data_IF_236160432706
#
_entry.id   IF_236160432706
#
_cell.length_a   1.000
_cell.length_b   1.000
_cell.length_c   1.000
_cell.angle_alpha   90.00
_cell.angle_beta   90.00
_cell.angle_gamma   90.00
#
_symmetry.space_group_name_H-M   'P 1'
#
loop_
_entity.id
_entity.type
_entity.pdbx_description
1 polymer ?
#
# COMPACT_ATOMS: atom_id res chain seq x y z
N UNK A 1 9.91 3.01 -5.95
CA UNK A 1 9.95 3.06 -4.42
C UNK A 1 9.27 4.05 -3.73
N UNK A 2 7.72 4.01 -3.28
CA UNK A 2 7.03 4.94 -2.77
C UNK A 2 7.49 6.03 -1.87
N UNK A 3 6.92 7.22 -1.90
CA UNK A 3 6.64 7.98 -0.69
C UNK A 3 6.02 8.97 -0.75
N UNK A 4 5.20 8.85 0.24
CA UNK A 4 4.03 9.58 0.50
C UNK A 4 4.40 10.22 2.04
N UNK A 5 5.06 11.54 1.59
CA UNK A 5 5.20 12.85 2.64
C UNK A 5 3.45 13.25 3.01
N UNK A 6 3.09 13.25 3.90
CA UNK A 6 2.03 13.91 4.50
C UNK A 6 2.79 14.47 6.26
N UNK A 7 3.86 14.89 6.02
CA UNK A 7 4.68 15.99 7.08
C UNK A 7 3.31 16.83 7.62
N UNK A 8 2.80 17.32 9.15
CA UNK A 8 2.23 17.67 9.26
C UNK A 8 3.41 19.04 9.87
N UNK A 9 3.01 20.57 8.90
CA UNK A 9 4.07 20.75 8.92
C UNK A 9 4.13 21.61 10.50
N UNK A 10 5.44 21.51 11.45
CA UNK A 10 6.15 22.51 12.35
C UNK A 10 5.09 24.09 12.37
N UNK A 11 4.70 23.85 13.06
CA UNK A 11 4.40 26.10 13.06
C UNK A 11 5.71 26.80 13.04
N UNK A 12 5.30 27.95 12.30
CA UNK A 12 6.06 29.02 11.69
C UNK A 12 7.48 29.18 11.24
N UNK A 13 7.24 29.29 9.90
CA UNK A 13 7.84 30.07 9.01
C UNK A 13 7.16 30.83 7.84
N UNK A 14 6.51 31.86 8.18
CA UNK A 14 5.40 32.76 6.99
C UNK A 14 5.69 32.69 5.72
N UNK A 15 5.11 32.17 4.87
CA UNK A 15 4.72 31.73 3.57
C UNK A 15 5.04 33.30 2.72
N UNK A 16 5.83 33.62 1.92
CA UNK A 16 5.22 34.99 1.52
C UNK A 16 4.20 34.60 0.60
N UNK A 17 3.75 35.86 -0.52
CA UNK A 17 2.95 36.13 -0.78
C UNK A 17 2.36 34.68 -1.88
N UNK A 18 1.74 33.92 -1.45
CA UNK A 18 1.41 32.77 -2.75
C UNK A 18 1.25 32.98 -4.50
N UNK A 19 1.93 33.09 -5.03
CA UNK A 19 1.53 33.33 -6.61
C UNK A 19 0.05 32.10 -7.05
N UNK A 20 -0.37 32.86 -8.13
CA UNK A 20 -1.87 32.00 -7.85
C UNK A 20 -1.38 30.31 -8.69
N UNK A 21 -2.33 29.55 -7.61
CA UNK A 21 -2.71 28.46 -7.75
C UNK A 21 -1.98 27.08 -8.44
N UNK A 22 -0.40 26.99 -8.00
CA UNK A 22 -0.14 25.54 -8.71
C UNK A 22 -0.36 24.77 -7.91
N UNK A 23 -0.95 23.10 -8.91
CA UNK A 23 -0.99 21.97 -8.75
C UNK A 23 -0.14 21.60 -7.84
N UNK A 24 0.00 21.08 -6.33
CA UNK A 24 0.88 20.41 -5.81
C UNK A 24 1.64 19.25 -6.02
N UNK A 25 2.50 18.67 -6.16
CA UNK A 25 2.79 17.37 -5.86
C UNK A 25 2.34 16.61 -4.99
N UNK A 26 1.90 15.37 -5.27
CA UNK A 26 0.46 14.63 -4.31
C UNK A 26 1.88 13.46 -3.92
N UNK A 27 2.40 12.20 -5.17
CA UNK A 27 3.00 10.99 -5.20
C UNK A 27 3.58 11.21 -6.49
N UNK A 28 4.90 11.02 -6.05
CA UNK A 28 5.59 10.30 -6.86
C UNK A 28 5.95 8.74 -7.31
N UNK A 29 5.63 8.05 -8.72
CA UNK A 29 6.03 6.93 -8.99
C UNK A 29 7.41 6.38 -10.13
N UNK A 30 7.87 5.77 -9.64
CA UNK A 30 9.32 5.62 -10.55
C UNK A 30 9.46 4.08 -10.68
N UNK A 31 8.83 3.99 -12.08
CA UNK A 31 9.40 1.81 -12.72
C UNK A 31 11.23 2.16 -13.03
N UNK A 32 10.90 1.32 -13.86
CA UNK A 32 12.62 1.27 -14.47
C UNK A 32 12.69 2.22 -15.29
N UNK A 33 11.68 2.65 -16.26
CA UNK A 33 11.97 3.07 -17.68
C UNK A 33 10.89 4.31 -17.58
N UNK A 34 10.31 4.63 -16.64
CA UNK A 34 9.33 5.39 -16.72
C UNK A 34 8.85 6.28 -15.26
N UNK A 35 8.07 7.59 -15.02
CA UNK A 35 7.69 7.75 -13.91
C UNK A 35 6.14 8.51 -13.77
N UNK A 36 5.79 8.48 -12.78
CA UNK A 36 3.94 8.88 -12.75
C UNK A 36 4.00 9.68 -11.53
N UNK A 37 3.60 11.34 -11.90
CA UNK A 37 3.41 11.92 -11.42
C UNK A 37 2.13 12.45 -11.03
N UNK A 38 1.54 12.35 -9.58
CA UNK A 38 0.19 12.34 -9.32
C UNK A 38 -0.12 13.62 -8.49
N UNK A 39 -0.76 14.70 -9.38
CA UNK A 39 -0.50 16.22 -8.56
C UNK A 39 -2.06 16.61 -7.71
N UNK A 40 -2.20 17.32 -6.85
CA UNK A 40 -3.32 17.44 -5.43
C UNK A 40 -4.20 17.60 -6.11
N UNK A 41 -4.86 18.14 -7.15
CA UNK A 41 -5.79 18.17 -8.08
C UNK A 41 -6.28 16.86 -9.03
N UNK A 42 -5.47 15.55 -8.58
CA UNK A 42 -5.75 14.37 -9.02
C UNK A 42 -5.47 14.31 -10.41
N UNK A 43 -4.67 15.51 -11.31
CA UNK A 43 -4.28 15.18 -12.54
C UNK A 43 -3.10 14.19 -12.52
N UNK A 44 -2.68 12.99 -13.69
CA UNK A 44 -1.30 12.34 -13.43
C UNK A 44 -0.78 12.53 -14.92
N UNK A 45 1.03 12.81 -14.57
CA UNK A 45 1.56 12.95 -15.85
C UNK A 45 2.55 12.23 -15.73
N UNK A 46 2.96 11.48 -16.85
CA UNK A 46 3.87 10.37 -16.98
C UNK A 46 5.06 10.74 -18.40
N UNK A 47 6.10 10.79 -18.00
CA UNK A 47 7.37 11.04 -18.57
C UNK A 47 8.32 9.38 -18.71
N UNK A 48 9.00 9.40 -19.69
CA UNK A 48 10.11 8.47 -19.97
C UNK A 48 10.21 7.77 -21.05
N UNK A 49 10.49 6.03 -21.25
CA UNK A 49 9.91 5.27 -21.93
C UNK A 49 8.52 4.88 -22.43
N UNK A 50 7.90 4.94 -23.59
CA UNK A 50 6.67 4.34 -23.96
C UNK A 50 6.80 3.38 -24.84
N UNK A 51 7.63 2.55 -25.27
CA UNK A 51 7.80 1.42 -25.66
C UNK A 51 6.92 0.23 -25.52
N UNK A 52 6.70 0.31 -24.77
CA UNK A 52 5.49 -0.33 -24.12
C UNK A 52 4.03 -0.03 -23.68
N UNK A 53 3.64 0.80 -24.20
CA UNK A 53 2.89 2.18 -23.61
C UNK A 53 2.71 2.84 -21.94
N UNK A 54 3.76 2.18 -21.73
CA UNK A 54 3.48 2.60 -20.05
C UNK A 54 3.56 4.34 -19.49
N UNK A 55 3.53 4.86 -20.31
CA UNK A 55 2.94 6.47 -20.00
C UNK A 55 1.65 6.72 -20.48
N UNK A 56 0.48 5.77 -20.76
CA UNK A 56 -0.50 5.56 -21.07
C UNK A 56 -0.88 6.64 -21.91
N UNK A 57 -0.23 6.91 -22.63
CA UNK A 57 -0.19 8.03 -24.06
C UNK A 57 -0.03 7.84 -25.02
N UNK A 58 -1.39 7.28 -25.63
CA UNK A 58 -0.98 6.70 -27.69
C UNK A 58 -0.62 7.41 -28.55
N UNK A 59 0.53 7.14 -29.16
CA UNK A 59 1.17 7.54 -29.98
C UNK A 59 2.48 8.90 -29.72
N UNK A 60 2.64 8.28 -28.18
CA UNK A 60 4.05 9.07 -27.94
C UNK A 60 5.09 8.04 -27.93
N UNK A 61 5.77 7.97 -28.02
CA UNK A 61 7.06 6.98 -28.22
C UNK A 61 7.62 6.77 -27.06
N UNK A 62 8.54 8.22 -26.28
CA UNK A 62 9.06 8.28 -24.99
C UNK A 62 8.07 10.00 -24.59
N UNK A 63 8.52 10.25 -23.51
CA UNK A 63 8.44 11.97 -22.88
C UNK A 63 9.53 11.89 -22.12
N UNK A 64 10.00 13.21 -22.45
CA UNK A 64 11.63 14.07 -21.42
C UNK A 64 10.89 14.76 -20.55
N UNK A 65 9.65 14.85 -20.85
CA UNK A 65 8.93 16.22 -19.48
C UNK A 65 7.95 15.32 -18.86
N UNK A 66 7.31 15.88 -17.64
CA UNK A 66 6.33 14.91 -17.43
C UNK A 66 4.75 16.02 -17.94
N UNK A 67 4.16 15.21 -18.30
CA UNK A 67 3.00 15.52 -19.48
C UNK A 67 1.74 14.52 -18.70
N UNK A 68 0.72 15.11 -19.18
CA UNK A 68 -0.58 14.46 -18.74
C UNK A 68 -1.07 13.50 -19.36
N UNK A 69 -1.83 12.56 -18.39
CA UNK A 69 -2.12 11.07 -19.38
C UNK A 69 -3.53 11.79 -19.88
N UNK A 70 -4.09 12.07 -20.96
CA UNK A 70 -5.81 12.60 -21.61
C UNK A 70 -6.36 11.65 -20.82
N UNK A 71 -6.11 10.11 -21.26
CA UNK A 71 -7.27 9.50 -20.72
C UNK A 71 -8.07 9.05 -19.16
N UNK A 72 -7.05 9.68 -18.35
CA UNK A 72 -7.65 9.62 -16.86
C UNK A 72 -8.10 11.12 -16.41
N UNK A 73 -8.15 12.25 -17.81
CA UNK A 73 -8.59 13.71 -16.96
C UNK A 73 -9.57 13.29 -16.21
N UNK A 74 -10.55 12.85 -16.03
CA UNK A 74 -12.05 13.25 -16.00
C UNK A 74 -11.87 12.22 -14.68
N UNK A 75 -11.00 11.36 -14.22
CA UNK A 75 -11.10 10.31 -13.22
C UNK A 75 -9.80 11.25 -11.78
N UNK A 76 -10.73 11.31 -10.58
CA UNK A 76 -10.03 11.68 -9.62
C UNK A 76 -9.20 10.07 -8.98
N UNK A 77 -8.16 10.23 -9.84
CA UNK A 77 -7.20 10.14 -8.93
C UNK A 77 -6.27 9.90 -7.64
N UNK A 78 -6.17 9.06 -7.07
CA UNK A 78 -5.81 9.02 -5.47
C UNK A 78 -4.52 8.74 -5.37
N UNK A 79 -4.18 7.54 -5.78
CA UNK A 79 -2.70 6.60 -6.25
C UNK A 79 -2.50 6.55 -7.36
N UNK A 80 -0.71 6.33 -7.67
CA UNK A 80 -0.17 5.96 -8.99
C UNK A 80 0.92 4.55 -8.47
N UNK A 81 1.26 4.01 -9.28
CA UNK A 81 2.37 2.82 -8.78
C UNK A 81 3.12 2.44 -9.61
N UNK A 82 4.10 2.46 -10.54
CA UNK A 82 4.98 1.97 -11.38
C UNK A 82 6.01 0.59 -11.63
N UNK A 83 5.27 -0.41 -12.22
CA UNK A 83 6.69 -1.72 -12.27
C UNK A 83 7.15 -1.29 -13.28
N UNK A 84 8.33 -2.40 -13.66
CA UNK A 84 9.23 -2.32 -15.12
C UNK A 84 8.59 -1.59 -15.86
N UNK A 85 7.70 -1.95 -17.03
CA UNK A 85 6.94 -2.01 -17.85
C UNK A 85 5.53 -1.39 -18.03
N UNK A 86 4.83 -1.66 -16.93
CA UNK A 86 3.39 -1.08 -16.85
C UNK A 86 3.28 -0.47 -15.25
N UNK A 87 2.17 0.00 -15.46
CA UNK A 87 1.27 1.25 -14.44
C UNK A 87 0.13 1.38 -14.21
N UNK A 88 -0.17 1.30 -12.23
CA UNK A 88 -1.45 1.44 -12.32
C UNK A 88 -2.02 2.76 -11.35
N UNK A 89 -3.29 3.22 -11.27
CA UNK A 89 -3.34 4.33 -10.71
C UNK A 89 -4.97 3.40 -10.03
N UNK A 90 -4.85 3.84 -8.53
CA UNK A 90 -6.27 3.97 -7.96
C UNK A 90 -6.89 5.52 -8.12
N UNK A 91 -8.58 4.87 -8.56
CA UNK A 91 -9.25 6.54 -8.47
C UNK A 91 -10.52 6.18 -7.21
N UNK A 92 -10.80 7.59 -7.31
CA UNK A 92 -12.09 7.54 -6.32
C UNK A 92 -13.02 6.00 -6.28
N UNK A 93 -13.26 5.68 -4.86
CA UNK A 93 -14.28 4.72 -5.11
C UNK A 93 -13.29 3.52 -4.81
N UNK A 94 -11.92 3.47 -5.24
CA UNK A 94 -11.00 2.40 -5.12
C UNK A 94 -10.89 1.33 -6.42
N UNK A 95 -11.52 2.01 -7.52
CA UNK A 95 -11.52 1.71 -8.74
C UNK A 95 -9.87 1.47 -9.54
N UNK A 96 -9.59 0.74 -10.30
CA UNK A 96 -7.96 0.68 -10.53
C UNK A 96 -7.76 0.67 -11.94
N UNK A 97 -7.31 1.03 -12.27
CA UNK A 97 -6.84 1.08 -13.56
C UNK A 97 -5.27 0.63 -13.95
N UNK A 98 -5.11 0.22 -15.69
CA UNK A 98 -3.75 -0.32 -15.85
C UNK A 98 -3.58 0.07 -17.30
N UNK A 99 -2.52 0.43 -17.72
CA UNK A 99 -1.55 0.29 -18.89
C UNK A 99 -0.19 -0.17 -18.62
N UNK A 100 0.30 -0.09 -19.73
CA UNK A 100 1.44 -0.57 -20.62
C UNK A 100 1.87 -2.02 -20.95
N UNK A 101 2.85 -2.55 -20.79
CA UNK A 101 2.95 -3.82 -21.04
C UNK A 101 1.93 -5.11 -20.18
N UNK A 102 1.69 -6.34 -20.60
CA UNK A 102 0.63 -7.08 -19.93
C UNK A 102 1.12 -8.67 -20.68
N UNK A 103 1.90 -8.67 -21.52
CA UNK A 103 2.19 -10.27 -21.80
C UNK A 103 2.19 -11.09 -21.05
N UNK A 104 2.47 -10.81 -19.54
CA UNK A 104 2.61 -11.75 -18.66
C UNK A 104 0.82 -11.91 -17.34
N UNK A 105 -0.12 -10.52 -17.52
CA UNK A 105 -0.98 -10.44 -17.44
C UNK A 105 -1.08 -9.87 -16.22
N UNK A 106 0.33 -8.76 -16.17
CA UNK A 106 0.33 -7.36 -14.77
C UNK A 106 -0.53 -6.62 -14.95
N UNK A 107 -1.40 -6.58 -16.22
CA UNK A 107 -2.21 -5.76 -16.36
C UNK A 107 -4.00 -5.79 -15.35
N UNK A 108 -4.00 -7.04 -15.65
CA UNK A 108 -4.83 -7.41 -14.70
C UNK A 108 -6.77 -7.30 -15.42
N UNK A 109 -6.23 -7.52 -17.24
CA UNK A 109 -7.48 -7.04 -17.75
C UNK A 109 -8.56 -8.22 -17.81
N UNK A 110 -8.02 -9.34 -17.87
CA UNK A 110 -8.69 -10.73 -18.12
C UNK A 110 -7.96 -11.28 -19.63
N UNK A 111 -7.17 -11.06 -20.15
CA UNK A 111 -5.87 -11.04 -21.13
C UNK A 111 -4.63 -10.84 -20.63
N UNK A 112 -4.18 -12.28 -21.67
CA UNK A 112 -2.20 -11.66 -21.74
C UNK A 112 -2.08 -10.99 -22.90
N UNK A 113 -2.34 -9.70 -23.16
CA UNK A 113 -2.32 -8.98 -24.37
C UNK A 113 -1.08 -8.08 -24.16
N UNK A 114 -0.16 -8.48 -24.98
CA UNK A 114 1.01 -7.30 -24.77
C UNK A 114 1.04 -6.03 -24.45
N UNK A 115 0.43 -5.59 -25.14
CA UNK A 115 0.94 -3.99 -24.57
C UNK A 115 -0.65 -3.10 -24.77
N UNK A 116 -0.55 -2.27 -23.76
CA UNK A 116 -1.77 -1.25 -23.99
C UNK A 116 -1.85 0.11 -23.44
N UNK A 117 -1.68 0.78 -24.57
CA UNK A 117 -1.19 2.50 -24.12
C UNK A 117 -2.46 3.14 -23.63
N UNK A 118 -3.50 2.97 -23.59
CA UNK A 118 -4.89 3.49 -22.85
C UNK A 118 -4.84 2.74 -21.39
N UNK A 119 -5.01 3.61 -20.16
CA UNK A 119 -5.41 3.22 -19.12
C UNK A 119 -6.86 2.47 -19.12
N UNK A 120 -6.60 1.09 -18.63
CA UNK A 120 -7.81 0.74 -19.09
C UNK A 120 -8.59 0.12 -17.53
N UNK A 121 -9.77 0.18 -17.07
CA UNK A 121 -10.20 -0.56 -16.08
C UNK A 121 -10.12 -1.95 -15.65
N UNK A 122 -9.69 -1.97 -14.60
CA UNK A 122 -9.36 -3.68 -13.91
C UNK A 122 -10.50 -3.83 -13.48
N UNK A 123 -11.19 -5.53 -13.49
CA UNK A 123 -12.63 -5.74 -12.82
C UNK A 123 -11.72 -6.13 -11.89
N UNK A 124 -13.14 -5.88 -10.31
CA UNK A 124 -12.41 -5.97 -9.02
C UNK A 124 -14.46 -5.59 -8.67
N UNK A 125 -15.09 -5.92 -8.74
CA UNK A 125 -16.51 -5.74 -8.73
C UNK A 125 -16.71 -5.82 -6.87
N UNK A 126 -17.25 -4.65 -6.46
CA UNK A 126 -17.68 -4.44 -5.05
C UNK A 126 -16.71 -4.91 -4.32
N UNK A 127 -15.43 -4.64 -5.13
CA UNK A 127 -13.63 -4.13 -3.69
C UNK A 127 -13.30 -2.97 -3.85
N UNK A 128 -13.32 -1.87 -2.68
CA UNK A 128 -12.86 -0.96 -2.62
C UNK A 128 -11.27 -0.87 -2.58
N UNK A 129 -10.57 -0.82 -3.23
CA UNK A 129 -9.12 -1.18 -3.26
C UNK A 129 -8.21 0.49 -2.26
N UNK A 130 -7.45 0.27 -1.81
CA UNK A 130 -6.98 1.66 -1.11
C UNK A 130 -5.19 1.40 -1.27
N UNK A 131 -4.75 0.19 -1.86
CA UNK A 131 -3.00 0.34 -2.18
C UNK A 131 -3.14 -0.71 -3.60
N UNK A 132 -2.46 -0.14 -3.90
CA UNK A 132 -1.88 -0.82 -5.24
C UNK A 132 -0.11 -0.98 -5.52
N UNK A 133 0.35 -1.63 -5.44
CA UNK A 133 1.80 -2.04 -5.76
C UNK A 133 2.74 -2.83 -7.10
N UNK A 134 3.01 -1.96 -7.85
CA UNK A 134 3.64 -3.37 -9.28
C UNK A 134 5.28 -3.76 -8.73
N UNK A 135 5.19 -4.82 -9.41
CA UNK A 135 6.76 -5.30 -9.86
C UNK A 135 6.91 -5.28 -10.98
N UNK A 136 8.24 -6.06 -11.46
CA UNK A 136 8.26 -6.09 -12.90
C UNK A 136 7.60 -6.70 -13.47
N UNK A 137 7.25 -7.72 -12.88
CA UNK A 137 6.17 -8.33 -14.16
C UNK A 137 4.79 -8.98 -13.28
N UNK A 138 4.29 -8.24 -12.28
CA UNK A 138 2.99 -8.62 -11.04
C UNK A 138 2.90 -7.23 -11.08
N UNK A 139 1.48 -7.47 -9.94
CA UNK A 139 0.67 -6.63 -9.32
C UNK A 139 -0.26 -7.40 -8.16
N UNK A 140 0.50 -6.13 -7.23
CA UNK A 140 -0.62 -6.29 -5.64
C UNK A 140 -1.50 -5.45 -5.46
N UNK A 141 -2.61 -5.22 -4.93
CA UNK A 141 -3.66 -4.37 -4.69
C UNK A 141 -3.72 -5.20 -3.11
N UNK A 142 -4.00 -3.76 -2.32
CA UNK A 142 -4.55 -4.13 -1.27
C UNK A 142 -6.15 -3.63 -0.70
N UNK A 143 -7.33 -4.07 -0.54
CA UNK A 143 -8.52 -3.43 0.00
C UNK A 143 -8.68 -2.54 0.97
N UNK A 144 -9.77 -2.12 1.23
CA UNK A 144 -10.27 -1.72 2.72
C UNK A 144 -10.36 -2.46 3.33
N UNK A 145 -11.01 -3.49 3.54
CA UNK A 145 -11.42 -4.59 4.28
C UNK A 145 -10.27 -5.48 4.75
N UNK A 146 -8.81 -5.25 4.19
CA UNK A 146 -7.63 -5.96 4.48
C UNK A 146 -7.38 -7.31 3.58
N UNK A 147 -8.00 -7.36 2.31
CA UNK A 147 -7.70 -8.37 1.45
C UNK A 147 -6.83 -8.16 0.44
N UNK A 148 -5.58 -9.16 0.16
CA UNK A 148 -4.89 -8.80 -0.79
C UNK A 148 -4.95 -9.64 -1.85
N UNK A 149 -4.92 -9.23 -3.07
CA UNK A 149 -5.34 -9.53 -4.53
C UNK A 149 -3.86 -9.76 -5.53
N UNK A 150 -3.13 -10.64 -6.24
CA UNK A 150 -2.42 -10.52 -6.85
C UNK A 150 -2.54 -11.00 -8.27
N UNK A 151 -1.44 -10.51 -9.06
CA UNK A 151 -1.82 -11.00 -10.65
C UNK A 151 -0.66 -10.79 -11.41
N UNK A 152 -0.28 -11.07 -12.66
CA UNK A 152 1.19 -11.03 -13.73
C UNK A 152 1.79 -12.23 -13.44
N UNK A 153 2.69 -12.30 -13.95
CA UNK A 153 3.79 -13.46 -13.66
C UNK A 153 3.72 -14.54 -12.51
N UNK A 154 3.71 -15.69 -12.37
CA UNK A 154 4.24 -16.62 -11.20
C UNK A 154 5.17 -17.11 -11.33
N UNK A 155 6.15 -17.38 -12.06
CA UNK A 155 7.24 -18.21 -12.06
C UNK A 155 8.41 -18.76 -10.84
N UNK A 156 8.40 -17.55 -9.86
CA UNK A 156 9.16 -17.64 -8.84
C UNK A 156 8.26 -17.43 -7.24
N UNK A 157 6.57 -17.92 -7.71
CA UNK A 157 5.48 -17.51 -6.48
C UNK A 157 5.58 -16.06 -5.99
N UNK A 158 5.92 -15.05 -6.80
CA UNK A 158 5.43 -14.11 -6.56
C UNK A 158 3.84 -13.58 -6.71
N UNK A 159 3.01 -14.46 -6.21
CA UNK A 159 1.69 -13.98 -6.26
C UNK A 159 1.09 -14.50 -5.47
N UNK A 160 1.97 -15.62 -4.43
CA UNK A 160 1.72 -16.21 -3.30
C UNK A 160 0.80 -17.27 -3.30
N UNK A 161 0.13 -17.56 -4.73
CA UNK A 161 -0.88 -18.60 -4.62
C UNK A 161 -1.13 -20.22 -4.78
N UNK A 162 0.31 -20.35 -4.49
CA UNK A 162 0.67 -21.42 -4.60
C UNK A 162 1.48 -22.26 -5.69
N UNK A 163 2.32 -23.17 -5.91
CA UNK A 163 3.29 -23.59 -6.50
C UNK A 163 2.91 -24.17 -7.74
N UNK A 164 1.51 -24.67 -8.05
CA UNK A 164 1.06 -25.30 -9.34
C UNK A 164 -0.09 -24.35 -9.92
N UNK A 165 -0.12 -22.76 -9.28
CA UNK A 165 -0.80 -22.01 -10.13
C UNK A 165 0.06 -21.13 -11.15
N UNK A 166 -0.11 -20.98 -12.53
CA UNK A 166 0.64 -20.26 -13.44
C UNK A 166 0.41 -19.09 -13.03
N UNK A 167 0.86 -18.05 -14.17
CA UNK A 167 0.67 -16.78 -14.70
C UNK A 167 -1.29 -16.36 -14.23
N UNK A 168 -1.17 -14.87 -14.02
CA UNK A 168 -2.74 -14.85 -13.66
C UNK A 168 -3.06 -13.50 -14.48
N UNK A 169 -4.31 -13.38 -15.53
CA UNK A 169 -4.53 -12.11 -16.48
C UNK A 169 -5.41 -11.25 -15.58
N UNK A 170 -6.23 -11.89 -14.22
CA UNK A 170 -7.19 -11.22 -13.78
C UNK A 170 -6.76 -11.13 -12.04
N UNK A 171 -7.00 -10.24 -11.54
CA UNK A 171 -6.79 -10.41 -10.30
C UNK A 171 -7.26 -11.68 -9.23
N UNK A 172 -6.40 -12.01 -8.30
CA UNK A 172 -6.81 -13.65 -7.61
C UNK A 172 -6.76 -13.08 -6.11
N UNK A 173 -7.28 -13.64 -5.42
CA UNK A 173 -7.06 -13.18 -4.03
C UNK A 173 -6.39 -14.37 -3.22
N UNK A 174 -5.26 -13.60 -2.95
CA UNK A 174 -4.43 -14.45 -1.84
C UNK A 174 -4.90 -14.55 -0.32
N UNK A 175 -5.97 -16.36 -0.58
CA UNK A 175 -6.25 -16.60 0.83
C UNK A 175 -5.46 -17.16 1.71
N UNK A 176 -4.53 -17.12 1.77
CA UNK A 176 -3.59 -17.62 2.80
C UNK A 176 -3.03 -16.23 3.19
N UNK A 177 -3.62 -15.41 3.42
CA UNK A 177 -3.69 -13.86 4.57
C UNK A 177 -4.73 -13.93 4.96
N UNK A 178 -6.07 -14.25 4.43
CA UNK A 178 -6.96 -14.32 4.86
C UNK A 178 -7.49 -13.94 6.43
N UNK A 179 -7.91 -13.33 7.00
CA UNK A 179 -8.05 -13.00 8.63
C UNK A 179 -7.13 -12.00 9.16
N UNK A 180 -6.24 -12.06 8.64
CA UNK A 180 -5.03 -10.90 9.13
C UNK A 180 -5.48 -9.53 8.55
N UNK A 181 -5.40 -8.11 9.51
CA UNK A 181 -5.30 -7.15 9.41
C UNK A 181 -4.36 -6.74 8.62
N UNK A 182 -4.02 -6.32 7.39
CA UNK A 182 -3.37 -6.27 6.62
C UNK A 182 -3.27 -4.74 6.23
N UNK A 183 -2.33 -3.36 6.24
CA UNK A 183 -1.52 -2.01 6.42
C UNK A 183 -0.91 -1.85 4.90
N UNK A 184 -0.30 -2.83 4.59
CA UNK A 184 0.42 -2.48 3.29
C UNK A 184 0.89 -3.39 2.44
N UNK A 185 0.80 -3.20 0.99
CA UNK A 185 1.54 -4.09 0.04
C UNK A 185 2.64 -4.02 -0.47
N UNK A 186 4.05 -4.29 -0.99
CA UNK A 186 5.07 -3.97 -1.45
C UNK A 186 5.97 -5.44 -2.83
N UNK A 187 5.66 -4.59 -3.77
CA UNK A 187 6.17 -5.95 -4.39
C UNK A 187 7.52 -5.11 -5.43
N UNK A 188 8.46 -5.87 -5.47
CA UNK A 188 9.94 -6.04 -5.87
C UNK A 188 10.03 -6.90 -7.20
N UNK A 189 11.13 -6.91 -7.60
CA UNK A 189 11.13 -7.47 -9.13
C UNK A 189 10.61 -9.00 -9.47
N UNK A 190 11.02 -9.69 -8.46
CA UNK A 190 10.32 -11.08 -8.24
C UNK A 190 10.09 -12.05 -7.03
N UNK A 191 9.39 -10.66 -5.71
CA UNK A 191 8.97 -10.53 -4.62
C UNK A 191 7.76 -9.88 -4.27
N UNK A 192 7.31 -9.82 -3.15
CA UNK A 192 6.25 -9.40 -3.25
C UNK A 192 6.21 -9.46 -0.83
N UNK A 193 5.72 -8.22 -0.66
CA UNK A 193 5.85 -8.28 0.75
C UNK A 193 3.93 -7.88 1.23
N UNK A 194 3.80 -8.17 2.47
CA UNK A 194 2.38 -7.37 2.93
C UNK A 194 3.23 -7.34 4.50
N UNK A 195 2.37 -6.23 4.81
CA UNK A 195 2.66 -5.61 6.35
C UNK A 195 1.29 -6.18 6.20
N UNK A 196 1.36 -6.36 8.22
CA UNK A 196 0.10 -6.04 8.90
C UNK A 196 -0.16 -5.23 10.46
N UNK A 197 -1.33 -4.81 10.32
CA UNK A 197 -1.12 -3.30 11.38
C UNK A 197 -0.13 -3.45 12.34
N UNK A 198 -0.22 -5.27 12.97
CA UNK A 198 0.56 -5.31 14.39
C UNK A 198 2.38 -5.04 14.08
N UNK A 199 2.74 -5.29 12.48
CA UNK A 199 3.88 -4.80 12.04
C UNK A 199 4.87 -6.16 11.84
N UNK A 200 3.85 -7.47 12.13
CA UNK A 200 3.66 -9.22 11.52
C UNK A 200 4.49 -8.68 10.04
N UNK A 201 5.16 -9.14 9.03
CA UNK A 201 5.46 -9.14 7.82
C UNK A 201 5.74 -10.19 6.89
N UNK A 202 4.91 -10.27 6.14
CA UNK A 202 5.05 -11.43 5.15
C UNK A 202 5.42 -11.20 3.75
N UNK A 203 6.45 -12.35 3.17
CA UNK A 203 7.26 -12.07 2.39
C UNK A 203 6.81 -13.70 1.30
N UNK A 204 6.99 -13.77 -0.02
CA UNK A 204 6.45 -14.69 -0.42
C UNK A 204 7.61 -14.23 -2.30
N UNK A 205 6.99 -15.09 -3.13
CA UNK A 205 8.58 -14.76 -4.82
C UNK A 205 9.61 -15.57 -4.30
N UNK A 206 10.70 -14.53 -5.07
CA UNK A 206 11.74 -15.35 -5.73
C UNK A 206 12.95 -14.52 -3.95
N UNK A 207 13.32 -15.31 -3.63
CA UNK A 207 14.65 -15.53 -2.11
C UNK A 207 15.86 -15.84 -3.19
N UNK A 208 16.38 -15.87 -4.21
CA UNK A 208 17.53 -16.33 -5.18
C UNK A 208 18.59 -15.65 -4.35
N UNK A 209 18.54 -14.03 -3.87
CA UNK A 209 19.38 -13.25 -3.03
C UNK A 209 18.97 -13.23 -1.60
N UNK A 210 18.30 -13.68 -1.02
CA UNK A 210 17.48 -13.38 0.32
C UNK A 210 16.94 -12.09 0.50
N UNK A 211 16.19 -11.97 -0.32
CA UNK A 211 15.23 -10.65 -0.61
C UNK A 211 13.97 -10.95 0.18
N UNK A 212 13.88 -11.88 0.87
CA UNK A 212 12.43 -12.04 1.71
C UNK A 212 13.55 -11.99 3.04
N UNK A 213 14.38 -12.04 3.50
CA UNK A 213 15.04 -12.62 4.88
C UNK A 213 14.40 -13.37 5.30
N UNK A 214 14.64 -15.17 5.16
CA UNK A 214 14.44 -16.15 5.54
C UNK A 214 15.46 -16.34 6.07
N UNK A 215 15.53 -16.91 7.07
CA UNK A 215 16.81 -17.43 8.02
C UNK A 215 16.39 -18.77 8.61
N UNK A 216 17.67 -19.99 8.40
CA UNK A 216 17.75 -21.27 9.05
C UNK A 216 18.52 -21.84 8.24
N UNK A 217 18.68 -23.21 8.50
CA UNK A 217 19.21 -24.46 7.50
C UNK A 217 18.08 -24.93 6.41
N UNK A 218 18.74 -24.74 5.04
CA UNK A 218 18.00 -24.90 4.19
C UNK A 218 16.94 -23.54 3.68
N UNK A 219 17.55 -22.63 3.61
CA UNK A 219 16.59 -21.29 3.12
C UNK A 219 15.54 -21.84 1.89
N UNK A 220 14.82 -21.78 1.35
CA UNK A 220 14.32 -22.27 -0.31
C UNK A 220 14.62 -20.57 -0.95
N UNK A 221 14.95 -21.23 -2.21
CA UNK A 221 15.43 -20.12 -2.87
C UNK A 221 14.01 -19.12 -3.14
N UNK A 222 12.60 -19.53 -3.34
CA UNK A 222 11.90 -19.03 -3.52
C UNK A 222 9.81 -19.70 -2.60
N UNK A 223 9.65 -18.89 -2.17
CA UNK A 223 8.41 -19.18 -1.69
C UNK A 223 7.19 -18.83 -2.43
N UNK A 224 6.20 -19.73 -2.92
CA UNK A 224 5.00 -19.69 -3.28
C UNK A 224 3.76 -19.12 -2.63
N UNK A 225 3.95 -19.21 -1.52
CA UNK A 225 2.49 -18.92 -0.11
C UNK A 225 3.49 -17.74 0.77
N UNK A 226 2.70 -16.65 1.05
CA UNK A 226 3.40 -15.68 2.30
C UNK A 226 3.22 -16.84 3.33
N UNK A 227 5.06 -16.26 3.44
CA UNK A 227 5.28 -16.48 4.49
C UNK A 227 5.87 -15.45 5.83
N UNK A 228 5.80 -15.62 7.15
CA UNK A 228 5.57 -15.10 7.98
C UNK A 228 7.76 -14.67 8.11
N UNK A 229 7.70 -13.48 8.07
CA UNK A 229 9.18 -12.98 8.10
C UNK A 229 9.85 -13.03 9.45
N UNK A 230 9.99 -14.21 10.32
CA UNK A 230 10.52 -13.80 11.83
C UNK A 230 11.77 -13.03 12.30
N UNK A 231 13.05 -12.90 11.39
CA UNK A 231 13.98 -11.78 11.48
C UNK A 231 13.17 -10.10 11.59
N UNK A 232 12.35 -9.93 11.01
CA UNK A 232 11.30 -8.62 11.12
C UNK A 232 10.55 -8.54 12.69
N UNK A 233 10.24 -9.39 13.09
CA UNK A 233 9.05 -9.23 13.82
C UNK A 233 9.15 -8.41 15.38
N UNK A 234 10.40 -8.59 15.46
CA UNK A 234 10.85 -7.44 16.86
C UNK A 234 11.83 -6.04 16.20
N UNK A 235 11.34 -5.44 15.39
CA UNK A 235 11.88 -4.96 14.61
C UNK A 235 11.11 -3.26 14.53
N UNK A 236 9.63 -3.37 14.95
CA UNK A 236 8.97 -2.46 14.90
C UNK A 236 8.78 -2.09 13.66
N UNK A 237 8.27 -2.67 12.26
CA UNK A 237 8.31 -2.45 11.26
C UNK A 237 6.98 -1.60 10.98
N UNK A 238 7.11 -0.39 10.55
CA UNK A 238 5.82 0.72 9.96
C UNK A 238 5.84 0.68 8.31
N UNK A 239 6.62 0.21 7.95
CA UNK A 239 6.90 0.30 6.66
C UNK A 239 7.98 -0.80 5.65
N UNK A 240 7.34 -1.44 4.66
CA UNK A 240 8.07 -2.35 3.63
C UNK A 240 8.46 -1.36 2.33
N UNK A 241 9.45 -1.05 1.68
CA UNK A 241 9.40 -1.04 0.37
C UNK A 241 10.24 -1.95 -0.36
N UNK A 242 10.06 -2.31 -1.51
CA UNK A 242 11.01 -3.76 -2.51
C UNK A 242 11.68 -2.73 -3.36
N UNK A 243 12.52 -3.69 -3.81
CA UNK A 243 13.49 -2.97 -5.03
C UNK A 243 13.57 -4.44 -5.87
N UNK A 244 14.46 -4.59 -6.68
CA UNK A 244 14.37 -5.74 -7.35
C UNK A 244 14.95 -6.60 -7.01
N UNK A 245 16.12 -6.63 -6.50
CA UNK A 245 16.76 -7.85 -5.66
C UNK A 245 16.88 -7.65 -3.76
N UNK A 246 15.98 -6.79 -3.27
CA UNK A 246 16.69 -6.48 -1.82
C UNK A 246 14.85 -5.71 -1.43
N UNK A 247 14.83 -5.46 -0.18
CA UNK A 247 14.06 -5.60 0.81
C UNK A 247 14.34 -4.26 2.13
N UNK A 248 13.52 -3.30 1.97
CA UNK A 248 13.71 -2.40 3.05
C UNK A 248 13.16 -2.40 4.07
N UNK A 249 13.16 -2.30 5.10
CA UNK A 249 11.87 -1.50 5.75
C UNK A 249 12.17 -0.32 7.04
N UNK A 250 11.39 -0.06 6.93
CA UNK A 250 11.34 1.32 8.37
C UNK A 250 10.73 0.86 9.30
N UNK A 251 11.76 1.43 10.48
CA UNK A 251 10.85 0.48 11.84
C UNK A 251 11.26 1.77 12.63
N UNK A 252 10.15 1.49 13.63
CA UNK A 252 10.09 2.92 14.65
C UNK A 252 10.32 1.88 15.97
N UNK A 253 11.21 2.34 16.67
CA UNK A 253 11.55 1.76 17.89
C UNK A 253 10.27 2.88 18.59
N UNK A 254 9.62 1.99 19.36
CA UNK A 254 8.50 2.46 20.37
C UNK A 254 9.21 3.43 21.83
N UNK A 255 9.25 4.42 21.27
CA UNK A 255 9.97 5.42 22.90
C UNK A 255 9.38 4.72 24.45
N UNK A 256 8.17 3.84 24.31
CA UNK A 256 7.74 3.18 25.56
C UNK A 256 9.18 1.87 25.82
N UNK A 257 9.91 1.73 25.00
CA UNK A 257 11.03 0.98 25.45
C UNK A 257 12.11 1.79 26.86
N UNK A 258 11.47 2.82 26.79
CA UNK A 258 11.93 3.17 28.54
C UNK A 258 10.84 3.50 29.02
N UNK A 259 10.30 2.19 29.54
CA UNK A 259 9.58 2.43 31.06
C UNK A 259 7.87 2.74 30.99
N UNK A 260 7.43 2.91 30.06
CA UNK A 260 5.48 2.85 30.02
C UNK A 260 5.40 1.51 30.72
N UNK A 261 4.19 1.46 31.62
CA UNK A 261 3.90 0.85 32.48
C UNK A 261 2.94 0.10 31.51
N UNK A 262 2.78 -1.56 31.57
CA UNK A 262 1.94 -2.07 30.84
C UNK A 262 -0.01 -1.95 31.69
N UNK A 263 0.11 -0.74 32.49
CA UNK A 263 -1.13 -0.25 32.85
C UNK A 263 -2.60 -0.21 31.50
N UNK A 264 -1.84 0.96 30.55
CA UNK A 264 -3.10 1.01 29.59
C UNK A 264 -3.87 -0.03 28.87
N UNK A 265 -2.81 -1.13 27.75
CA UNK A 265 -3.21 -2.04 27.57
C UNK A 265 -4.63 -2.90 28.20
N UNK A 266 -4.36 -3.53 29.62
CA UNK A 266 -5.50 -3.56 30.56
C UNK A 266 -6.37 -2.76 30.11
N UNK A 267 -6.53 -1.51 30.42
CA UNK A 267 -8.28 -0.15 30.35
C UNK A 267 -8.15 -0.34 29.05
N UNK A 268 -7.78 -0.48 27.78
CA UNK A 268 -8.50 -0.94 26.67
C UNK A 268 -9.46 -2.50 26.57
N UNK A 269 -8.89 -3.20 26.84
CA UNK A 269 -9.28 -4.69 27.14
C UNK A 269 -10.54 -4.74 27.97
N UNK A 270 -10.97 -3.26 28.65
CA UNK A 270 -11.94 -2.89 29.54
C UNK A 270 -13.22 -2.12 29.22
N UNK A 271 -12.83 -1.56 27.64
CA UNK A 271 -13.99 -0.84 26.98
C UNK A 271 -15.09 -1.81 26.62
N UNK A 272 -16.39 -1.33 27.28
CA UNK A 272 -17.52 -2.44 26.83
C UNK A 272 -18.58 -1.29 26.91
N UNK A 273 -19.91 -1.70 26.46
CA UNK A 273 -20.94 -1.09 25.74
C UNK A 273 -21.45 0.14 27.18
N UNK A 274 -21.67 -0.09 28.03
CA UNK A 274 -21.75 0.26 29.36
C UNK A 274 -21.15 1.81 29.67
N UNK A 275 -19.79 1.41 29.51
CA UNK A 275 -18.55 2.66 29.33
C UNK A 275 -18.97 3.73 28.53
N UNK A 276 -18.71 2.67 27.34
CA UNK A 276 -19.51 4.09 26.01
C UNK A 276 -20.58 4.71 26.33
N UNK A 277 -21.73 3.92 26.74
CA UNK A 277 -22.95 4.68 27.06
C UNK A 277 -22.85 5.74 28.05
N UNK A 278 -22.02 5.38 29.10
CA UNK A 278 -21.78 6.48 30.48
C UNK A 278 -21.34 7.60 29.86
N UNK A 279 -19.90 7.37 28.89
CA UNK A 279 -19.13 8.68 28.33
C UNK A 279 -20.29 9.58 27.21
N UNK A 280 -21.42 8.65 26.85
CA UNK A 280 -22.10 9.49 26.07
C UNK A 280 -23.53 10.18 26.58
N UNK A 281 -23.86 9.78 28.06
CA UNK A 281 -24.62 10.40 28.53
C UNK A 281 -24.28 11.64 29.22
N UNK A 282 -22.82 12.20 29.44
CA UNK A 282 -22.39 13.43 30.53
C UNK A 282 -22.84 14.51 29.55
N UNK A 283 -23.29 15.56 30.18
CA UNK A 283 -23.59 16.69 30.40
C UNK A 283 -22.18 17.32 29.82
N UNK A 284 -22.20 18.05 28.86
CA UNK A 284 -20.86 19.37 28.23
C UNK A 284 -21.00 20.40 28.75
N UNK A 285 -19.78 20.64 29.56
CA UNK A 285 -19.19 21.99 30.42
C UNK A 285 -19.48 21.06 32.03
N UNK A 286 -19.71 20.14 32.49
CA UNK A 286 -19.61 18.95 33.76
C UNK A 286 -18.33 18.88 34.01
N UNK A 287 -17.91 18.86 35.72
CA UNK A 287 -16.92 18.07 36.22
C UNK A 287 -16.42 16.50 35.86
N UNK A 288 -17.96 15.82 35.13
CA UNK A 288 -17.63 14.45 34.64
C UNK A 288 -17.17 14.24 33.38
N UNK A 289 -17.63 15.92 32.72
CA UNK A 289 -17.45 15.81 31.08
C UNK A 289 -15.41 15.86 31.14
N UNK A 290 -15.11 16.29 32.07
CA UNK A 290 -13.66 16.40 31.57
C UNK A 290 -12.75 15.59 31.66
N UNK A 291 -13.65 14.98 33.01
CA UNK A 291 -13.11 13.62 33.67
C UNK A 291 -13.02 12.48 32.54
N UNK A 292 -14.29 12.30 31.73
CA UNK A 292 -14.76 11.32 30.64
C UNK A 292 -13.70 12.34 29.45
N UNK A 293 -13.48 12.93 28.89
CA UNK A 293 -12.65 13.34 27.90
C UNK A 293 -11.39 13.17 28.11
N UNK A 294 -10.79 13.65 29.44
CA UNK A 294 -9.25 13.07 30.09
C UNK A 294 -8.96 11.48 29.83
N UNK A 295 -9.68 10.53 30.35
CA UNK A 295 -9.73 9.06 30.18
C UNK A 295 -9.90 8.86 28.70
N UNK A 296 -11.10 9.24 28.45
CA UNK A 296 -11.05 8.92 26.38
C UNK A 296 -9.43 9.48 25.85
N UNK A 297 -8.86 10.66 25.84
CA UNK A 297 -7.48 11.23 25.46
C UNK A 297 -6.56 10.29 25.85
N UNK A 298 -6.50 10.22 26.97
CA UNK A 298 -5.39 9.18 27.35
C UNK A 298 -5.37 7.94 27.18
N UNK A 299 -6.34 7.18 26.40
CA UNK A 299 -6.78 5.55 26.10
C UNK A 299 -6.47 5.77 24.45
N UNK A 300 -6.63 6.51 23.86
CA UNK A 300 -6.89 6.99 22.24
C UNK A 300 -5.46 7.37 21.87
N UNK A 301 -4.93 8.46 22.61
CA UNK A 301 -3.27 8.77 22.12
C UNK A 301 -2.42 7.93 22.45
N UNK A 302 -2.77 6.96 23.19
CA UNK A 302 -1.75 5.77 23.11
C UNK A 302 -1.63 5.26 21.75
N UNK A 303 -0.17 4.55 21.41
CA UNK A 303 0.28 3.76 20.12
C UNK A 303 -0.59 2.94 19.75
N UNK A 304 -0.87 1.87 21.01
CA UNK A 304 -1.87 1.16 20.58
C UNK A 304 -3.05 1.25 19.83
N UNK A 305 -3.79 2.40 20.40
CA UNK A 305 -5.08 2.77 19.44
C UNK A 305 -4.69 3.92 18.27
N UNK A 306 -3.64 4.54 18.10
CA UNK A 306 -3.41 5.11 16.50
C UNK A 306 -3.20 4.66 15.85
N UNK A 307 -2.51 3.06 16.05
CA UNK A 307 -2.83 2.24 14.81
C UNK A 307 -3.66 1.36 14.64
N UNK A 308 -4.66 1.40 15.05
CA UNK A 308 -6.03 1.23 14.47
C UNK A 308 -6.04 -0.45 14.55
N UNK A 309 -6.17 -0.82 15.68
CA UNK A 309 -6.39 -2.02 16.33
C UNK A 309 -7.57 -2.54 16.94
N UNK A 310 -8.38 -1.77 17.38
CA UNK A 310 -9.59 -1.43 17.77
C UNK A 310 -11.20 -2.04 17.45
N UNK A 311 -11.53 -2.14 16.18
CA UNK A 311 -13.03 -2.99 16.15
C UNK A 311 -12.72 -4.06 15.64
N UNK A 312 -13.18 -4.79 16.34
CA UNK A 312 -14.12 -6.02 16.49
C UNK A 312 -15.11 -6.07 16.28
N UNK A 313 -16.03 -6.04 15.51
CA UNK A 313 -17.52 -5.86 15.46
C UNK A 313 -17.57 -7.83 16.51
N UNK A 314 -18.58 -7.41 17.07
CA UNK A 314 -19.51 -9.37 17.31
C UNK A 314 -19.80 -9.24 16.48
#
# INVERSE_FOLDING_TARGET
>A
MYFCWSGDRPRSQNPGPAGPGGDALLQAASGERHSLLLLSNGAVQSCGDNSHGQLGRKGVQRGERPERIPALKTLPVRLVSCGKEHSLAVCHRGRVFAWGAGSEGQLGTGDFKEVNFIPKKITLTDIKIIQVSCGHYHSLALSEDGQVFSWGKNSDGQLGLGKEVPSQASPQRVRSLEGIPLAQVAAGGAHSFALSLPGTSFGWGSNRAGQLALSGNNVPAQAYKPRSVGALKNLGVIYISCGYEHTAVLTQKDPSSNGVPRKTLPEISRIHQSLTEEWMAVAKGSAQFEAAESKIKAVFSSPACLTASFLKKR
#
